data_IF_173608448594
#
_entry.id   IF_173608448594
#
_cell.length_a   1.000
_cell.length_b   1.000
_cell.length_c   1.000
_cell.angle_alpha   90.00
_cell.angle_beta   90.00
_cell.angle_gamma   90.00
#
_symmetry.space_group_name_H-M   'P 1'
#
loop_
_entity.id
_entity.type
_entity.pdbx_description
1 polymer ?
#
# COMPACT_ATOMS: atom_id res chain seq x y z
N UNK A 1 0.63 42.79 -68.32
CA UNK A 1 1.18 43.17 -67.10
C UNK A 1 1.35 42.31 -66.62
N UNK A 2 2.48 42.01 -65.86
CA UNK A 2 3.20 40.98 -64.94
C UNK A 2 2.97 41.26 -63.79
N UNK A 3 2.24 40.05 -62.86
CA UNK A 3 1.88 40.69 -61.93
C UNK A 3 3.27 40.50 -60.73
N UNK A 4 3.51 41.60 -60.36
CA UNK A 4 5.07 41.91 -59.26
C UNK A 4 4.49 41.87 -58.08
N UNK A 5 3.28 41.38 -57.54
CA UNK A 5 2.80 41.96 -55.96
C UNK A 5 2.52 40.56 -55.50
N UNK A 6 3.13 39.53 -55.57
CA UNK A 6 2.88 38.06 -54.84
C UNK A 6 3.99 37.79 -54.14
N UNK A 7 4.95 38.23 -54.35
CA UNK A 7 6.36 38.06 -53.43
C UNK A 7 6.54 38.19 -52.58
N UNK A 8 5.97 39.36 -52.03
CA UNK A 8 6.25 40.64 -50.81
C UNK A 8 5.61 39.93 -49.89
N UNK A 9 4.16 39.58 -50.46
CA UNK A 9 2.84 39.12 -49.10
C UNK A 9 3.94 37.99 -48.01
N UNK A 10 4.06 36.68 -49.78
CA UNK A 10 4.92 35.68 -48.81
C UNK A 10 6.04 35.69 -47.96
N UNK A 11 6.94 36.61 -48.07
CA UNK A 11 7.77 37.15 -47.16
C UNK A 11 7.89 37.71 -46.10
N UNK A 12 6.62 38.58 -46.06
CA UNK A 12 5.89 39.23 -45.00
C UNK A 12 4.88 38.76 -43.69
N UNK A 13 4.62 37.20 -44.32
CA UNK A 13 4.00 36.53 -43.27
C UNK A 13 4.82 35.30 -42.93
N UNK A 14 6.10 35.12 -43.56
CA UNK A 14 7.18 33.98 -42.90
C UNK A 14 7.91 35.25 -41.94
N UNK A 15 8.12 36.19 -41.43
CA UNK A 15 8.27 37.14 -40.94
C UNK A 15 8.16 37.04 -39.74
N UNK A 16 6.85 37.46 -39.68
CA UNK A 16 5.95 37.37 -38.72
C UNK A 16 5.28 36.01 -37.49
N UNK A 17 5.66 34.50 -38.29
CA UNK A 17 5.67 33.83 -37.49
C UNK A 17 6.90 33.84 -36.58
N UNK A 18 8.00 33.93 -37.79
CA UNK A 18 9.24 33.87 -36.81
C UNK A 18 9.64 34.65 -35.56
N UNK A 19 9.15 36.04 -35.64
CA UNK A 19 9.26 37.20 -35.00
C UNK A 19 8.37 36.57 -34.06
N UNK A 20 6.60 35.84 -34.34
CA UNK A 20 6.26 35.33 -32.73
C UNK A 20 6.79 34.34 -32.18
N UNK A 21 7.81 33.37 -32.95
CA UNK A 21 7.98 32.51 -32.10
C UNK A 21 9.27 33.10 -31.49
N UNK A 22 10.30 33.85 -31.98
CA UNK A 22 11.46 34.56 -31.26
C UNK A 22 11.17 35.45 -29.96
N UNK A 23 9.69 35.81 -30.00
CA UNK A 23 9.37 36.50 -28.73
C UNK A 23 8.53 35.77 -27.82
N UNK A 24 8.10 34.47 -28.61
CA UNK A 24 7.05 33.34 -27.68
C UNK A 24 8.30 32.22 -27.17
N UNK A 25 9.49 31.49 -27.63
CA UNK A 25 10.33 31.16 -27.30
C UNK A 25 11.17 31.00 -26.28
N UNK A 26 11.66 32.39 -25.65
CA UNK A 26 11.47 32.72 -24.69
C UNK A 26 10.74 32.45 -23.55
N UNK A 27 9.72 33.05 -23.14
CA UNK A 27 8.47 32.70 -22.14
C UNK A 27 8.26 31.45 -22.42
N UNK A 28 8.36 30.21 -23.20
CA UNK A 28 8.00 29.12 -23.07
C UNK A 28 9.12 28.39 -22.33
N UNK A 29 10.28 28.73 -23.06
CA UNK A 29 11.29 28.51 -21.97
C UNK A 29 11.89 28.69 -20.23
N UNK A 30 11.21 29.64 -20.10
CA UNK A 30 11.42 30.41 -18.49
C UNK A 30 10.20 29.69 -17.96
N UNK A 31 8.93 29.51 -19.08
CA UNK A 31 7.85 28.61 -18.25
C UNK A 31 8.28 27.10 -18.37
N UNK A 32 8.89 26.39 -18.64
CA UNK A 32 9.37 25.26 -18.93
C UNK A 32 10.40 24.80 -17.63
N UNK A 33 10.89 25.87 -17.35
CA UNK A 33 12.25 26.11 -16.85
C UNK A 33 11.66 25.91 -14.93
N UNK A 34 10.87 26.96 -14.77
CA UNK A 34 9.84 26.89 -13.10
C UNK A 34 8.91 25.71 -13.62
N UNK A 35 8.25 25.32 -14.40
CA UNK A 35 7.78 23.92 -14.33
C UNK A 35 9.01 22.71 -13.80
N UNK A 36 9.75 22.59 -14.00
CA UNK A 36 10.68 21.95 -13.75
C UNK A 36 11.15 21.76 -12.16
N UNK A 37 11.58 23.15 -12.55
CA UNK A 37 11.99 23.57 -10.68
C UNK A 37 10.84 23.61 -9.76
N UNK A 38 9.16 23.53 -10.13
CA UNK A 38 8.33 22.98 -9.23
C UNK A 38 8.36 21.56 -8.85
N UNK A 39 8.39 20.78 -9.83
CA UNK A 39 8.26 19.22 -9.86
C UNK A 39 9.59 18.99 -8.82
N UNK A 40 10.83 19.22 -8.97
CA UNK A 40 11.69 19.48 -7.87
C UNK A 40 12.02 19.82 -6.70
N UNK A 41 11.23 20.57 -6.61
CA UNK A 41 10.69 21.69 -5.00
C UNK A 41 9.82 20.08 -4.26
N UNK A 42 8.86 20.07 -5.45
CA UNK A 42 7.39 19.59 -4.67
C UNK A 42 7.81 17.76 -4.53
N UNK A 43 8.73 17.31 -5.00
CA UNK A 43 9.54 15.76 -5.72
C UNK A 43 8.96 15.28 -3.83
N UNK A 44 9.12 15.70 -2.93
CA UNK A 44 9.54 15.34 -1.10
C UNK A 44 7.90 14.11 -1.24
N UNK A 45 6.70 15.75 -1.65
CA UNK A 45 5.46 15.20 -2.05
C UNK A 45 4.71 13.97 -2.92
N UNK A 46 4.94 13.96 -3.73
CA UNK A 46 5.01 12.98 -4.81
C UNK A 46 5.97 11.52 -4.90
N UNK A 47 7.30 11.60 -4.74
CA UNK A 47 7.93 10.77 -4.25
C UNK A 47 8.31 10.08 -2.93
N UNK A 48 7.67 10.26 -2.03
CA UNK A 48 7.22 9.58 -0.95
C UNK A 48 6.45 8.51 -1.23
N UNK A 49 6.67 7.09 -1.36
CA UNK A 49 5.64 6.10 -1.71
C UNK A 49 5.34 6.66 -0.39
N UNK A 50 3.39 6.99 -0.29
CA UNK A 50 2.61 6.65 0.65
C UNK A 50 2.21 5.48 0.58
N UNK A 51 2.61 4.60 1.11
CA UNK A 51 2.96 3.36 1.42
C UNK A 51 1.48 2.55 2.18
N UNK A 52 0.17 2.72 0.57
CA UNK A 52 -0.42 2.49 0.80
C UNK A 52 -0.82 1.07 1.25
N UNK A 53 0.72 -0.11 1.45
CA UNK A 53 0.74 -0.78 2.02
C UNK A 53 1.76 -0.89 3.07
N UNK A 54 1.55 0.15 3.96
CA UNK A 54 1.74 -0.08 5.32
C UNK A 54 1.44 -1.70 5.82
N UNK A 55 2.85 -2.53 5.50
CA UNK A 55 2.50 -4.05 5.50
C UNK A 55 3.10 -4.05 6.96
N UNK A 56 3.24 -3.79 8.07
CA UNK A 56 2.96 -4.00 9.03
C UNK A 56 2.03 -3.95 10.14
N UNK A 57 1.08 -2.56 9.47
CA UNK A 57 -0.06 -2.50 10.28
C UNK A 57 -1.57 -3.46 9.42
N UNK A 58 -1.41 -3.44 8.28
CA UNK A 58 -1.96 -4.51 7.72
C UNK A 58 -1.56 -6.51 8.30
N UNK A 59 -0.62 -7.06 8.01
CA UNK A 59 -0.16 -7.92 8.80
C UNK A 59 -0.66 -7.96 10.70
N UNK A 60 -0.19 -7.37 10.82
CA UNK A 60 -1.02 -7.40 12.84
C UNK A 60 -2.38 -7.23 12.68
N UNK A 61 -3.11 -6.43 12.07
CA UNK A 61 -4.77 -6.61 11.41
C UNK A 61 -5.00 -8.36 11.46
N UNK A 62 -4.14 -8.56 10.12
CA UNK A 62 -4.48 -10.11 10.01
C UNK A 62 -4.56 -11.15 10.73
N UNK A 63 -2.89 -10.79 11.56
CA UNK A 63 -3.10 -11.96 12.62
C UNK A 63 -3.81 -11.80 13.88
N UNK A 64 -4.82 -10.49 14.52
CA UNK A 64 -5.30 -10.45 15.33
C UNK A 64 -6.82 -10.96 15.02
N UNK A 65 -6.68 -10.61 13.47
CA UNK A 65 -8.33 -11.61 12.66
C UNK A 65 -8.44 -12.81 12.88
N UNK A 66 -6.96 -13.02 12.39
CA UNK A 66 -7.25 -14.53 12.45
C UNK A 66 -7.29 -15.40 13.76
N UNK A 67 -6.55 -15.28 14.76
CA UNK A 67 -6.74 -15.22 16.02
C UNK A 67 -8.25 -15.37 16.49
N UNK A 68 -8.71 -14.38 16.30
CA UNK A 68 -10.43 -14.20 16.79
C UNK A 68 -11.41 -14.83 16.28
N UNK A 69 -10.73 -15.16 14.80
CA UNK A 69 -11.67 -16.19 13.70
C UNK A 69 -11.77 -17.86 14.03
N UNK A 70 -10.23 -18.24 14.71
CA UNK A 70 -10.66 -19.52 15.77
C UNK A 70 -10.56 -19.58 16.85
N UNK A 71 -11.65 -18.40 17.05
CA UNK A 71 -12.10 -18.68 18.82
C UNK A 71 -11.22 -17.83 19.85
N UNK A 72 -9.54 -18.03 19.49
CA UNK A 72 -9.25 -17.20 20.44
C UNK A 72 -8.63 -15.50 20.57
N UNK A 73 -8.21 -15.30 21.59
CA UNK A 73 -8.18 -13.95 22.03
C UNK A 73 -6.58 -13.68 21.51
N UNK A 74 -6.47 -12.32 21.20
CA UNK A 74 -4.76 -11.85 20.76
C UNK A 74 -4.48 -10.87 21.50
N UNK A 75 -3.50 -11.25 22.66
CA UNK A 75 -3.12 -10.44 23.49
C UNK A 75 -1.43 -10.31 23.40
N UNK A 76 -1.16 -8.86 23.72
CA UNK A 76 0.20 -9.29 23.73
C UNK A 76 0.95 -9.20 22.79
N UNK A 77 0.53 -9.73 21.40
CA UNK A 77 0.90 -10.20 20.02
C UNK A 77 1.06 -11.33 19.42
N UNK A 78 0.56 -12.07 20.85
CA UNK A 78 0.59 -13.59 20.91
C UNK A 78 -1.05 -13.67 20.28
N UNK A 79 -0.98 -14.89 19.64
CA UNK A 79 -2.89 -15.57 19.90
C UNK A 79 -2.82 -16.76 21.05
N UNK A 80 -3.94 -16.49 21.83
CA UNK A 80 -3.87 -17.06 23.35
C UNK A 80 -5.21 -18.11 22.84
N UNK A 81 -5.27 -19.46 23.04
CA UNK A 81 -5.92 -20.33 22.47
C UNK A 81 -7.80 -19.86 23.17
N UNK A 82 -8.54 -20.09 22.84
CA UNK A 82 -9.96 -19.97 23.58
C UNK A 82 -10.04 -19.98 24.91
N UNK A 83 -10.32 -19.21 25.46
CA UNK A 83 -10.35 -19.66 27.00
C UNK A 83 -11.51 -20.92 27.14
N UNK A 84 -10.90 -22.23 27.60
CA UNK A 84 -12.51 -23.05 27.71
C UNK A 84 -13.44 -22.88 28.50
N UNK A 85 -14.55 -22.98 28.37
CA UNK A 85 -15.88 -22.13 29.27
C UNK A 85 -15.68 -23.33 30.30
N UNK A 86 -15.76 -22.95 31.98
CA UNK A 86 -15.52 -23.80 33.02
C UNK A 86 -16.19 -25.07 32.64
N UNK A 87 -17.11 -25.14 31.88
CA UNK A 87 -18.08 -26.54 31.86
C UNK A 87 -16.91 -27.42 30.52
N UNK A 88 -16.62 -26.99 29.46
CA UNK A 88 -15.62 -27.35 29.09
C UNK A 88 -14.42 -28.13 29.48
N UNK A 89 -13.72 -27.63 30.29
CA UNK A 89 -12.92 -27.60 30.90
C UNK A 89 -12.71 -28.54 32.33
N UNK A 90 -14.13 -28.39 32.71
CA UNK A 90 -14.15 -29.80 33.67
C UNK A 90 -14.48 -31.39 32.77
N UNK A 91 -15.36 -31.07 31.69
CA UNK A 91 -15.33 -32.13 30.68
C UNK A 91 -13.93 -32.30 30.44
N UNK A 92 -13.42 -31.77 29.53
CA UNK A 92 -12.01 -31.83 29.36
C UNK A 92 -10.67 -32.56 30.15
N UNK A 93 -11.06 -32.69 31.40
CA UNK A 93 -10.47 -32.81 33.02
C UNK A 93 -11.06 -34.42 33.15
N UNK A 94 -12.29 -34.62 33.75
CA UNK A 94 -12.87 -35.84 33.27
C UNK A 94 -12.71 -36.71 32.11
N UNK A 95 -12.66 -36.54 31.33
CA UNK A 95 -12.18 -37.40 30.19
C UNK A 95 -10.19 -37.62 29.63
N UNK A 96 -9.75 -36.45 30.70
CA UNK A 96 -8.22 -36.68 30.35
C UNK A 96 -8.14 -37.93 31.40
N UNK A 97 -8.74 -37.93 32.75
CA UNK A 97 -8.73 -38.43 33.37
C UNK A 97 -8.99 -40.20 33.46
N UNK A 98 -10.29 -40.42 32.41
CA UNK A 98 -10.54 -41.97 32.14
C UNK A 98 -9.54 -42.01 31.36
N UNK A 99 -8.75 -41.63 30.51
CA UNK A 99 -7.99 -42.15 29.01
C UNK A 99 -7.22 -42.32 29.98
N UNK A 100 -6.42 -41.94 30.67
CA UNK A 100 -5.52 -42.13 31.57
C UNK A 100 -5.94 -43.33 32.71
N UNK A 101 -6.96 -43.45 33.33
CA UNK A 101 -6.97 -44.32 33.71
C UNK A 101 -7.08 -46.24 32.92
N UNK A 102 -7.73 -45.40 31.42
CA UNK A 102 -7.99 -46.79 30.82
C UNK A 102 -6.31 -46.79 30.09
N UNK A 103 -5.62 -46.10 30.23
CA UNK A 103 -4.01 -46.29 29.97
C UNK A 103 -3.42 -46.72 31.18
N UNK A 104 -3.49 -46.52 32.44
CA UNK A 104 -2.88 -47.63 32.83
C UNK A 104 -3.15 -48.96 33.25
N UNK A 105 -4.36 -49.31 32.91
CA UNK A 105 -5.18 -50.75 32.83
C UNK A 105 -4.19 -50.87 32.00
N UNK A 106 -4.29 -50.80 30.70
CA UNK A 106 -3.75 -51.47 29.88
C UNK A 106 -2.24 -51.64 29.57
N UNK A 107 -1.33 -50.80 30.38
CA UNK A 107 -0.31 -50.45 30.48
C UNK A 107 0.32 -51.95 31.99
N UNK A 108 -1.16 -52.50 32.61
CA UNK A 108 -1.11 -53.61 33.40
C UNK A 108 0.23 -52.14 35.25
N UNK A 109 -0.56 -51.05 34.97
CA UNK A 109 0.00 -50.36 36.18
C UNK A 109 -0.96 -50.39 36.97
N UNK A 110 -1.37 -51.60 37.51
CA UNK A 110 -2.32 -51.77 38.90
C UNK A 110 -1.30 -51.88 39.93
N UNK A 111 -1.16 -50.97 41.09
CA UNK A 111 -0.60 -51.62 42.48
C UNK A 111 -1.19 -52.02 42.72
#
# INVERSE_FOLDING_TARGET
MKPKRAKNAFFQEKNSFTDFLKGTAGWLAVGALLAVMILIAFRPAYANPTDWHNHELSEQISHETRCELKGGVYENGLCLPPNLTPQVEQELLHYTAQKQAEIDLTLGVKK
#
